data_IF_994913827291
#
_entry.id   IF_994913827291
#
_cell.length_a   1.000
_cell.length_b   1.000
_cell.length_c   1.000
_cell.angle_alpha   90.00
_cell.angle_beta   90.00
_cell.angle_gamma   90.00
#
_symmetry.space_group_name_H-M   'P 1'
#
loop_
_entity.id
_entity.type
_entity.pdbx_description
1 polymer ?
#
# COMPACT_ATOMS: atom_id res chain seq x y z
N UNK A 1 26.08 8.97 -1.16
CA UNK A 1 25.41 8.51 -1.64
C UNK A 1 24.65 10.65 -1.71
N UNK A 2 23.61 10.49 -2.77
CA UNK A 2 23.05 11.50 -2.71
C UNK A 2 22.00 12.29 -2.24
N UNK A 3 22.25 13.31 -1.12
CA UNK A 3 21.18 13.65 -0.46
C UNK A 3 19.98 13.50 -1.28
N UNK A 4 18.98 12.99 -0.99
CA UNK A 4 17.76 12.87 -1.78
C UNK A 4 16.92 14.05 -0.64
N UNK A 5 16.35 15.21 -1.49
CA UNK A 5 15.72 16.05 -0.48
C UNK A 5 14.14 15.85 -0.33
N UNK A 6 13.93 16.00 0.79
CA UNK A 6 11.93 15.75 0.66
C UNK A 6 11.48 16.82 -0.13
N UNK A 7 10.30 16.67 -0.92
CA UNK A 7 9.29 17.71 -1.29
C UNK A 7 8.58 17.76 -0.71
N UNK A 8 8.03 19.18 -0.19
CA UNK A 8 7.24 19.50 0.65
C UNK A 8 5.79 20.11 -0.46
N UNK A 9 5.00 19.69 -0.25
CA UNK A 9 3.74 19.76 -1.46
C UNK A 9 2.40 20.48 -0.40
N UNK A 10 1.39 21.25 -0.83
CA UNK A 10 0.53 21.08 0.41
C UNK A 10 -1.06 20.27 -0.50
N UNK A 11 -1.44 19.72 0.36
CA UNK A 11 -2.85 18.86 0.53
C UNK A 11 -4.10 19.12 0.75
N UNK A 12 -3.96 19.77 1.25
CA UNK A 12 -5.73 20.15 1.56
C UNK A 12 -5.33 21.68 2.51
N UNK A 13 -6.70 22.54 2.56
CA UNK A 13 -6.77 23.00 3.34
C UNK A 13 -8.03 22.89 4.39
N UNK A 14 -8.04 22.87 5.89
CA UNK A 14 -9.00 22.69 6.44
C UNK A 14 -8.52 23.29 7.80
N UNK A 15 -10.00 23.73 8.41
CA UNK A 15 -10.51 24.95 9.46
C UNK A 15 -8.97 25.88 9.04
N UNK A 16 -9.07 26.65 7.89
CA UNK A 16 -7.68 27.68 7.96
C UNK A 16 -6.48 27.32 7.91
N UNK A 17 -5.89 26.08 8.50
CA UNK A 17 -4.70 25.19 8.43
C UNK A 17 -4.32 24.60 7.04
N UNK A 18 -3.00 24.87 6.53
CA UNK A 18 -2.54 23.90 5.14
C UNK A 18 -1.95 22.89 5.49
N UNK A 19 -2.16 21.61 5.36
CA UNK A 19 -1.72 20.42 5.13
C UNK A 19 -0.92 19.70 4.47
N UNK A 20 0.12 19.44 4.69
CA UNK A 20 1.34 18.94 3.62
C UNK A 20 1.92 17.73 3.64
N UNK A 21 2.04 17.49 2.63
CA UNK A 21 2.78 15.97 2.52
C UNK A 21 4.56 16.55 2.39
N UNK A 22 5.30 15.82 2.85
CA UNK A 22 6.75 16.01 2.87
C UNK A 22 6.92 14.17 2.73
N UNK A 23 7.95 14.37 1.46
CA UNK A 23 8.01 12.75 0.64
C UNK A 23 9.53 12.95 -0.44
N UNK A 24 9.51 11.89 -0.48
CA UNK A 24 10.57 12.03 -1.89
C UNK A 24 10.18 11.21 -2.81
N UNK A 25 10.41 11.59 -4.58
CA UNK A 25 9.59 10.74 -5.36
C UNK A 25 9.73 9.10 -5.64
N UNK A 26 8.78 8.66 -5.53
CA UNK A 26 8.83 7.24 -5.46
C UNK A 26 10.26 6.71 -6.28
N UNK A 27 10.48 6.70 -7.46
CA UNK A 27 11.46 6.14 -8.55
C UNK A 27 12.56 6.66 -7.84
N UNK A 28 12.81 7.96 -7.14
CA UNK A 28 14.57 8.01 -6.49
C UNK A 28 14.39 7.23 -5.29
N UNK A 29 13.39 6.85 -4.90
CA UNK A 29 13.90 5.78 -3.60
C UNK A 29 13.88 4.41 -4.05
N UNK A 30 13.20 4.02 -5.22
CA UNK A 30 13.39 2.99 -6.01
C UNK A 30 15.02 2.75 -6.49
N UNK A 31 15.36 4.26 -7.08
CA UNK A 31 16.65 4.06 -7.58
C UNK A 31 17.64 3.75 -6.48
N UNK A 32 17.31 4.58 -5.53
CA UNK A 32 18.19 4.84 -4.15
C UNK A 32 18.46 3.01 -3.65
N UNK A 33 17.22 1.97 -3.11
CA UNK A 33 16.80 0.74 -3.28
C UNK A 33 18.20 -0.11 -4.01
N UNK A 34 17.87 0.63 -5.21
CA UNK A 34 18.77 -0.79 -6.02
C UNK A 34 20.00 -0.12 -6.55
N UNK A 35 20.46 1.18 -6.40
CA UNK A 35 22.07 1.38 -5.86
C UNK A 35 22.57 0.30 -4.72
N UNK A 36 22.08 0.27 -4.06
CA UNK A 36 23.00 -0.72 -2.78
C UNK A 36 23.29 -2.28 -3.96
N UNK A 37 24.51 -2.46 -3.83
CA UNK A 37 25.01 -3.57 -4.52
C UNK A 37 24.61 -5.38 -4.03
N UNK A 38 24.16 -5.01 -2.94
CA UNK A 38 23.27 -5.95 -2.18
C UNK A 38 21.84 -6.67 -2.10
N UNK A 39 21.38 -5.21 -2.66
CA UNK A 39 19.89 -5.96 -2.73
C UNK A 39 20.55 -5.62 -4.30
N UNK A 40 20.62 -4.84 -5.10
CA UNK A 40 20.20 -5.06 -6.58
C UNK A 40 20.46 -6.93 -7.01
N UNK A 41 21.42 -7.02 -6.25
CA UNK A 41 21.99 -9.08 -6.74
C UNK A 41 21.40 -9.79 -6.15
N UNK A 42 20.33 -9.70 -4.95
CA UNK A 42 19.66 -10.42 -4.54
C UNK A 42 18.29 -10.38 -5.05
N UNK A 43 18.14 -9.37 -5.95
CA UNK A 43 16.69 -8.68 -6.93
C UNK A 43 17.07 -10.24 -7.73
N UNK A 44 15.26 -10.81 -7.73
CA UNK A 44 14.73 -11.75 -9.01
C UNK A 44 13.38 -11.03 -9.55
N UNK A 45 13.50 -10.76 -10.88
CA UNK A 45 12.52 -10.07 -11.73
C UNK A 45 11.72 -11.13 -12.23
N UNK A 46 12.03 -12.34 -11.87
CA UNK A 46 11.17 -13.20 -13.49
C UNK A 46 10.08 -14.08 -11.72
N UNK A 47 9.43 -14.96 -12.14
CA UNK A 47 8.78 -16.22 -12.00
C UNK A 47 9.41 -16.85 -11.41
N UNK A 48 9.64 -17.78 -10.19
CA UNK A 48 10.29 -18.65 -10.01
C UNK A 48 9.20 -19.75 -9.18
N UNK A 49 8.93 -21.25 -10.10
CA UNK A 49 8.19 -22.22 -9.57
C UNK A 49 9.11 -22.58 -8.47
N UNK A 50 8.53 -23.31 -6.92
CA UNK A 50 9.43 -23.91 -6.37
C UNK A 50 8.48 -25.21 -6.27
N UNK A 51 8.95 -26.40 -6.20
CA UNK A 51 8.60 -27.74 -6.05
C UNK A 51 9.40 -28.34 -5.40
N UNK A 52 8.40 -29.24 -4.24
CA UNK A 52 9.40 -30.66 -3.49
C UNK A 52 8.19 -31.65 -3.92
N UNK A 53 8.65 -32.68 -4.48
CA UNK A 53 8.31 -33.57 -3.94
C UNK A 53 6.22 -33.59 -5.09
N UNK A 54 7.05 -33.21 -5.82
CA UNK A 54 5.32 -32.63 -6.48
C UNK A 54 4.58 -31.53 -5.97
N UNK A 55 4.92 -31.19 -5.08
CA UNK A 55 4.28 -30.25 -3.94
C UNK A 55 4.49 -28.84 -4.61
N UNK A 56 3.79 -27.36 -4.79
CA UNK A 56 4.31 -26.28 -4.79
C UNK A 56 4.56 -25.91 -3.56
N UNK A 57 5.84 -25.46 -3.43
CA UNK A 57 6.65 -24.56 -2.18
C UNK A 57 6.41 -23.01 -2.53
N UNK A 58 5.60 -22.03 -1.26
CA UNK A 58 5.99 -20.90 -1.51
C UNK A 58 6.26 -20.19 -0.36
N UNK A 59 7.22 -19.36 -1.28
CA UNK A 59 8.51 -19.23 0.27
C UNK A 59 8.54 -17.20 -0.08
N UNK A 60 8.98 -17.06 -1.10
CA UNK A 60 8.76 -15.33 -1.35
C UNK A 60 7.92 -15.31 -2.31
N UNK A 61 7.53 -14.00 -2.61
CA UNK A 61 6.43 -12.88 -3.69
C UNK A 61 6.98 -13.46 -4.87
N UNK A 62 8.33 -13.81 -5.60
CA UNK A 62 8.25 -13.85 -6.28
C UNK A 62 8.14 -15.91 -7.03
N UNK A 63 7.80 -16.65 -5.89
CA UNK A 63 7.18 -17.80 -5.63
C UNK A 63 5.90 -17.95 -6.02
N UNK A 64 4.62 -16.86 -5.98
CA UNK A 64 3.78 -16.83 -5.36
C UNK A 64 2.77 -16.44 -6.62
N UNK A 65 1.54 -16.99 -6.47
CA UNK A 65 0.28 -17.04 -7.43
C UNK A 65 0.41 -15.61 -8.01
N UNK A 66 0.38 -14.69 -7.33
CA UNK A 66 0.41 -13.22 -7.57
C UNK A 66 1.70 -13.13 -8.39
N UNK A 67 2.33 -13.36 -8.31
CA UNK A 67 3.63 -12.67 -9.40
C UNK A 67 3.69 -13.55 -10.73
N UNK A 68 3.35 -15.17 -10.38
CA UNK A 68 2.97 -16.00 -11.48
C UNK A 68 1.78 -15.28 -12.72
N UNK A 69 0.64 -14.83 -12.30
CA UNK A 69 -0.59 -13.96 -12.61
C UNK A 69 -0.03 -12.51 -13.55
N UNK A 70 0.79 -11.83 -12.28
CA UNK A 70 1.46 -10.89 -13.56
C UNK A 70 2.46 -10.84 -14.27
N UNK A 71 3.45 -11.78 -14.02
CA UNK A 71 4.11 -11.92 -14.80
C UNK A 71 3.91 -12.59 -16.25
N UNK A 72 2.84 -13.11 -16.56
CA UNK A 72 1.90 -13.75 -17.56
C UNK A 72 1.01 -13.07 -18.41
N UNK A 73 0.67 -11.61 -17.44
CA UNK A 73 0.01 -10.52 -18.20
C UNK A 73 1.22 -10.03 -19.04
N UNK A 74 1.92 -9.57 -18.56
CA UNK A 74 3.26 -8.49 -19.33
C UNK A 74 3.49 -8.98 -20.61
N UNK A 75 4.21 -8.24 -21.65
CA UNK A 75 4.90 -8.73 -22.78
C UNK A 75 6.06 -9.69 -22.29
N UNK A 76 6.65 -10.36 -23.48
CA UNK A 76 7.45 -10.98 -23.46
C UNK A 76 8.96 -10.48 -22.82
N UNK A 77 9.95 -10.68 -21.87
CA UNK A 77 10.93 -9.80 -21.57
C UNK A 77 10.71 -8.95 -20.29
N UNK A 78 9.45 -8.32 -20.34
CA UNK A 78 9.17 -7.30 -19.53
C UNK A 78 9.49 -8.27 -18.02
N UNK A 79 9.83 -6.95 -17.24
CA UNK A 79 10.42 -7.52 -15.91
C UNK A 79 9.28 -7.20 -14.55
N UNK A 80 8.65 -7.72 -13.63
CA UNK A 80 8.47 -7.82 -12.47
C UNK A 80 8.72 -6.83 -11.52
N UNK A 81 8.69 -5.05 -11.17
CA UNK A 81 8.93 -4.34 -10.33
C UNK A 81 8.08 -4.22 -9.25
N UNK A 82 8.17 -5.54 -8.25
CA UNK A 82 6.98 -5.46 -6.84
C UNK A 82 7.41 -4.70 -5.87
N UNK A 83 6.31 -3.48 -5.36
CA UNK A 83 6.66 -2.45 -4.32
C UNK A 83 5.66 -2.79 -3.41
N UNK A 84 6.41 -2.86 -2.27
CA UNK A 84 5.76 -3.05 -1.08
C UNK A 84 5.64 -1.78 -0.62
N UNK A 85 4.73 -1.34 0.63
CA UNK A 85 4.33 0.03 0.81
C UNK A 85 4.16 -0.13 2.51
N UNK A 86 4.74 0.47 3.50
CA UNK A 86 4.70 0.24 4.93
C UNK A 86 4.37 1.39 5.78
N UNK A 87 3.25 1.52 6.70
CA UNK A 87 3.33 2.78 6.91
C UNK A 87 2.66 2.38 8.65
N UNK A 88 3.09 2.84 9.37
CA UNK A 88 2.70 2.71 11.12
C UNK A 88 2.88 3.69 11.86
N UNK A 89 1.61 4.36 12.70
CA UNK A 89 1.83 5.77 13.11
C UNK A 89 3.16 5.16 14.30
N UNK A 90 3.86 6.63 14.28
CA UNK A 90 5.26 5.88 15.48
C UNK A 90 5.49 7.40 16.64
N UNK A 91 5.27 7.43 17.65
CA UNK A 91 5.34 8.59 18.70
C UNK A 91 6.60 8.56 18.54
N UNK A 92 6.72 9.99 18.74
CA UNK A 92 7.56 10.76 18.84
C UNK A 92 8.50 11.34 19.74
N UNK A 93 7.56 11.27 21.28
CA UNK A 93 8.24 11.89 22.27
C UNK A 93 7.64 10.81 23.32
N UNK A 94 8.42 11.06 24.73
CA UNK A 94 7.86 10.12 25.54
C UNK A 94 6.33 10.58 26.38
N UNK A 95 5.63 11.22 26.26
CA UNK A 95 4.31 11.53 26.59
C UNK A 95 3.03 11.13 25.60
N UNK A 96 3.61 10.48 24.27
CA UNK A 96 2.58 10.05 23.46
C UNK A 96 2.01 12.01 22.87
N UNK A 97 2.12 12.42 23.09
CA UNK A 97 1.55 13.82 22.78
C UNK A 97 2.02 14.29 21.32
N UNK A 98 3.15 14.09 20.54
CA UNK A 98 3.39 13.98 19.05
C UNK A 98 3.43 12.58 18.78
N UNK A 99 3.18 12.38 17.42
CA UNK A 99 3.04 11.02 16.25
C UNK A 99 3.64 11.43 15.50
N UNK A 100 4.25 11.14 14.40
CA UNK A 100 4.25 11.01 13.34
C UNK A 100 3.78 9.70 12.40
N UNK A 101 3.77 9.77 11.61
CA UNK A 101 3.26 8.60 10.30
C UNK A 101 4.03 8.57 8.81
N UNK A 102 4.94 7.83 9.00
CA UNK A 102 6.49 7.66 8.31
C UNK A 102 5.64 6.69 7.55
N UNK A 103 5.96 6.64 5.90
CA UNK A 103 5.63 5.57 4.82
C UNK A 103 6.96 5.15 4.18
N UNK A 104 7.13 3.73 4.29
CA UNK A 104 8.48 3.00 4.11
C UNK A 104 8.20 2.70 2.67
N UNK A 105 8.87 2.13 1.94
CA UNK A 105 8.70 1.56 0.80
C UNK A 105 9.90 0.33 0.54
N UNK A 106 9.92 -0.98 0.37
CA UNK A 106 10.45 -1.78 0.25
C UNK A 106 10.19 -2.77 -0.76
N UNK A 107 10.94 -3.53 -1.54
CA UNK A 107 11.21 -4.46 -2.87
C UNK A 107 10.46 -5.60 -2.67
N UNK A 108 9.48 -6.72 -3.06
CA UNK A 108 9.38 -7.80 -3.40
C UNK A 108 10.08 -8.65 -3.79
N UNK A 109 11.34 -8.08 -4.67
CA UNK A 109 11.71 -8.51 -5.52
C UNK A 109 13.00 -9.24 -4.90
N UNK A 110 13.31 -9.07 -3.57
CA UNK A 110 14.44 -9.29 -2.86
C UNK A 110 13.67 -10.07 -1.89
N UNK A 111 14.71 -11.34 -1.56
CA UNK A 111 14.38 -12.66 -0.19
C UNK A 111 14.10 -11.50 0.91
N UNK A 112 13.76 -12.24 2.01
CA UNK A 112 12.81 -11.90 3.05
C UNK A 112 14.27 -11.12 4.09
N UNK A 113 14.71 -12.71 3.87
CA UNK A 113 16.56 -12.39 4.85
C UNK A 113 17.31 -10.68 4.61
N UNK A 114 17.00 -10.39 3.00
CA UNK A 114 17.61 -9.02 2.50
C UNK A 114 16.43 -8.08 3.00
N UNK A 115 15.32 -8.38 2.67
CA UNK A 115 14.38 -7.40 3.70
C UNK A 115 14.19 -6.59 4.36
N UNK A 116 14.64 -7.64 5.24
CA UNK A 116 14.74 -7.25 6.69
C UNK A 116 15.84 -6.46 7.11
N UNK A 117 16.86 -6.65 6.33
CA UNK A 117 17.76 -5.32 7.07
C UNK A 117 17.84 -4.00 6.57
N UNK A 118 18.03 -3.12 7.75
CA UNK A 118 17.72 -1.63 7.43
C UNK A 118 18.11 -0.94 5.68
N UNK A 119 19.11 -1.25 4.82
CA UNK A 119 19.24 -0.67 4.05
C UNK A 119 18.63 -1.23 2.69
N UNK A 120 17.66 -2.17 2.86
CA UNK A 120 16.25 -2.85 2.16
C UNK A 120 15.09 -1.96 2.28
N UNK A 121 15.30 -0.90 3.01
CA UNK A 121 14.16 -0.27 3.28
C UNK A 121 14.34 1.38 3.59
N UNK A 122 13.37 2.32 1.90
CA UNK A 122 13.53 3.66 2.49
C UNK A 122 12.64 4.03 2.78
N UNK A 123 12.71 5.00 3.49
CA UNK A 123 11.54 6.28 4.40
C UNK A 123 11.14 7.06 2.66
N UNK A 124 9.95 7.13 2.69
CA UNK A 124 8.97 7.57 1.24
C UNK A 124 8.64 8.69 1.73
N UNK A 125 8.34 9.10 2.84
CA UNK A 125 7.63 10.20 3.27
C UNK A 125 6.90 10.11 4.68
N UNK A 126 5.96 11.11 5.23
CA UNK A 126 5.74 10.99 6.73
C UNK A 126 3.78 11.86 6.35
N UNK A 127 2.81 10.59 6.19
CA UNK A 127 1.46 10.92 6.36
C UNK A 127 1.33 12.38 6.66
N UNK A 128 0.83 13.07 6.30
CA UNK A 128 0.07 14.67 7.23
C UNK A 128 -1.03 13.87 7.90
N UNK A 129 -1.27 13.76 9.03
CA UNK A 129 -2.28 13.64 10.42
C UNK A 129 -3.07 15.06 10.60
N UNK A 130 -4.37 14.79 10.08
CA UNK A 130 -5.49 15.78 10.66
C UNK A 130 -5.65 16.12 11.80
N UNK A 131 -5.77 16.85 12.71
CA UNK A 131 -6.10 17.00 14.00
C UNK A 131 -7.26 17.51 14.62
N UNK A 132 -8.35 16.84 15.17
CA UNK A 132 -9.43 17.90 15.60
C UNK A 132 -8.78 18.45 17.03
N UNK A 133 -9.74 19.56 17.03
CA UNK A 133 -9.64 20.82 18.23
C UNK A 133 -10.36 20.61 19.41
N UNK A 134 -11.69 19.40 19.20
CA UNK A 134 -12.54 19.20 20.16
C UNK A 134 -12.41 17.96 19.98
N UNK A 135 -13.14 16.86 21.08
CA UNK A 135 -13.79 15.87 20.75
C UNK A 135 -15.12 15.87 19.88
N UNK A 136 -16.09 16.68 19.94
CA UNK A 136 -16.82 16.93 19.32
C UNK A 136 -17.07 16.92 17.61
N UNK A 137 -15.70 17.85 17.43
CA UNK A 137 -15.47 17.60 16.06
C UNK A 137 -14.59 16.26 15.54
N UNK A 138 -13.74 15.87 16.72
CA UNK A 138 -13.36 14.74 16.09
C UNK A 138 -14.35 13.52 15.73
N UNK A 139 -15.77 13.71 15.90
CA UNK A 139 -17.19 12.58 15.88
C UNK A 139 -17.73 13.47 14.56
N UNK A 140 -17.86 14.40 14.43
CA UNK A 140 -18.07 14.98 13.25
C UNK A 140 -17.96 14.19 11.79
N UNK A 141 -18.85 13.71 10.51
CA UNK A 141 -18.92 13.49 9.67
C UNK A 141 -18.20 14.39 8.71
N UNK A 142 -18.44 15.64 8.46
CA UNK A 142 -17.26 16.32 7.71
C UNK A 142 -15.74 16.21 8.13
N UNK A 143 -14.96 15.95 9.64
CA UNK A 143 -13.46 15.68 9.81
C UNK A 143 -13.61 14.67 9.42
N UNK A 144 -14.23 13.39 9.75
CA UNK A 144 -14.16 11.77 9.21
C UNK A 144 -13.41 12.35 7.91
N UNK A 145 -14.42 12.52 6.96
CA UNK A 145 -14.15 12.97 5.38
C UNK A 145 -12.86 13.23 5.31
N UNK A 146 -12.63 14.63 5.86
CA UNK A 146 -11.53 15.33 5.34
C UNK A 146 -10.39 14.47 5.78
N UNK A 147 -10.16 13.72 6.89
CA UNK A 147 -9.40 12.90 7.36
C UNK A 147 -9.16 11.66 6.25
N UNK A 148 -9.92 11.15 5.51
CA UNK A 148 -10.08 10.06 4.83
C UNK A 148 -9.55 10.83 3.52
N UNK A 149 -10.30 11.86 3.08
CA UNK A 149 -9.85 12.69 1.88
C UNK A 149 -7.98 13.19 2.09
N UNK A 150 -7.40 13.62 2.85
CA UNK A 150 -6.26 13.92 3.18
C UNK A 150 -5.39 12.31 2.84
N UNK A 151 -5.71 10.91 3.33
CA UNK A 151 -5.17 10.16 3.29
C UNK A 151 -5.27 9.84 2.14
N UNK A 152 -5.78 9.59 1.40
CA UNK A 152 -6.15 8.85 0.04
C UNK A 152 -5.45 9.86 -0.68
N UNK A 153 -5.33 11.66 -0.74
CA UNK A 153 -4.94 12.52 -1.62
C UNK A 153 -3.14 12.50 -1.53
N UNK A 154 -2.96 11.67 -0.04
CA UNK A 154 -1.31 11.68 0.14
C UNK A 154 -0.96 10.50 -0.55
N UNK A 155 -1.26 9.28 -0.50
CA UNK A 155 -1.11 7.93 -1.21
C UNK A 155 -1.16 8.06 -2.38
N UNK A 156 -2.08 9.32 -3.09
CA UNK A 156 -2.05 9.52 -4.43
C UNK A 156 -1.27 10.00 -5.29
N UNK A 157 -0.53 11.15 -4.10
CA UNK A 157 0.72 11.73 -4.60
C UNK A 157 1.80 11.00 -4.79
N UNK A 158 1.95 10.12 -3.55
CA UNK A 158 3.33 9.22 -3.46
C UNK A 158 2.97 8.11 -4.67
N UNK A 159 2.29 7.56 -5.34
CA UNK A 159 2.05 6.55 -5.90
C UNK A 159 1.62 6.85 -7.23
N UNK A 160 0.99 8.07 -7.75
CA UNK A 160 0.69 8.22 -8.78
C UNK A 160 1.32 8.19 -9.89
N UNK A 161 2.73 8.55 -9.81
CA UNK A 161 3.90 8.25 -11.01
C UNK A 161 3.65 6.89 -11.32
N UNK A 162 3.43 6.03 -10.33
CA UNK A 162 3.63 4.50 -11.00
C UNK A 162 2.22 4.09 -12.35
N UNK A 163 1.28 4.59 -11.87
CA UNK A 163 0.33 4.58 -13.21
C UNK A 163 1.06 4.32 -14.71
N UNK A 164 1.86 6.03 -14.45
CA UNK A 164 2.06 6.34 -15.91
C UNK A 164 3.20 5.69 -16.69
N UNK A 165 3.73 4.26 -15.74
CA UNK A 165 4.53 3.31 -16.10
C UNK A 165 3.67 2.05 -16.34
N UNK A 166 2.29 1.77 -16.50
CA UNK A 166 1.62 0.35 -16.16
C UNK A 166 1.28 0.16 -17.84
N UNK A 167 1.19 1.11 -18.67
CA UNK A 167 1.21 0.55 -20.38
C UNK A 167 2.42 0.18 -20.68
N UNK A 168 3.19 0.63 -20.94
CA UNK A 168 4.52 0.72 -21.44
C UNK A 168 5.79 0.36 -20.67
N UNK A 169 6.02 0.06 -19.37
CA UNK A 169 7.19 -0.29 -18.23
C UNK A 169 7.79 1.31 -18.47
N UNK A 170 9.30 0.94 -18.07
CA UNK A 170 10.57 1.78 -17.80
C UNK A 170 11.70 1.18 -17.91
N UNK A 171 13.08 1.73 -18.45
CA UNK A 171 13.97 1.06 -18.33
C UNK A 171 14.28 1.42 -17.06
N UNK A 172 14.81 0.49 -16.24
CA UNK A 172 15.92 0.21 -15.33
C UNK A 172 17.03 -0.13 -15.64
N UNK A 173 18.10 1.01 -15.79
CA UNK A 173 19.58 1.22 -15.70
C UNK A 173 20.17 0.26 -14.28
N UNK A 174 20.63 -0.75 -14.39
CA UNK A 174 21.77 -1.19 -13.46
C UNK A 174 23.30 -1.04 -14.25
N UNK A 175 24.28 -1.43 -13.32
CA UNK A 175 25.78 -1.14 -13.94
C UNK A 175 25.82 -1.85 -15.05
N UNK A 176 25.20 -3.53 -14.93
CA UNK A 176 25.78 -4.21 -16.09
C UNK A 176 24.69 -4.25 -17.23
N UNK A 177 23.25 -3.95 -17.07
CA UNK A 177 22.19 -4.53 -17.85
C UNK A 177 21.22 -2.87 -17.85
N UNK A 178 20.13 -3.41 -18.89
CA UNK A 178 18.86 -2.12 -18.99
C UNK A 178 17.75 -3.29 -18.65
N UNK A 179 17.24 -3.26 -17.75
CA UNK A 179 15.97 -3.84 -17.87
C UNK A 179 14.75 -3.22 -17.89
N UNK A 180 13.55 -4.07 -18.98
CA UNK A 180 12.20 -3.46 -18.90
C UNK A 180 11.42 -4.36 -18.02
N UNK A 181 11.29 -3.03 -17.08
CA UNK A 181 10.57 -3.04 -15.86
C UNK A 181 8.90 -2.55 -15.80
N UNK A 182 8.06 -3.22 -15.06
CA UNK A 182 6.58 -2.53 -14.85
C UNK A 182 6.36 -2.68 -13.06
N UNK A 183 5.91 -1.30 -12.59
CA UNK A 183 5.92 -1.03 -11.73
C UNK A 183 4.29 -1.99 -11.13
N UNK A 184 4.41 -2.60 -9.99
CA UNK A 184 2.95 -3.11 -9.16
C UNK A 184 3.39 -2.50 -7.49
N UNK A 185 2.13 -2.37 -7.14
CA UNK A 185 2.33 -2.01 -5.43
C UNK A 185 1.37 -3.87 -5.51
N UNK A 186 2.16 -4.45 -5.07
CA UNK A 186 2.32 -5.95 -4.17
C UNK A 186 1.58 -5.72 -3.26
N UNK A 187 1.95 -5.05 -2.17
CA UNK A 187 1.40 -5.31 -0.97
C UNK A 187 1.48 -3.65 -0.27
N UNK A 188 0.53 -3.43 0.53
CA UNK A 188 0.34 -2.59 2.13
C UNK A 188 0.21 -2.77 2.98
N UNK A 189 1.27 -3.06 3.74
CA UNK A 189 1.21 -3.21 5.02
C UNK A 189 1.21 -2.07 6.06
N UNK A 190 0.25 -2.77 7.07
CA UNK A 190 0.05 -1.92 8.04
C UNK A 190 -0.76 -2.62 9.37
N UNK A 191 -0.82 -2.10 10.15
CA UNK A 191 -1.83 -2.86 11.21
C UNK A 191 -3.33 -2.40 11.27
N UNK A 192 -4.37 -3.40 11.83
CA UNK A 192 -5.78 -3.17 11.50
C UNK A 192 -5.98 -2.04 10.92
N UNK A 193 -6.06 -0.70 12.04
CA UNK A 193 -6.54 0.40 11.64
C UNK A 193 -5.91 1.25 10.48
N UNK A 194 -4.58 0.84 10.06
CA UNK A 194 -3.68 1.43 8.81
C UNK A 194 -4.60 0.87 7.70
N UNK A 195 -4.51 -0.09 7.81
CA UNK A 195 -5.27 -1.42 6.45
C UNK A 195 -6.69 -0.67 6.60
N UNK A 196 -7.11 -0.28 7.33
CA UNK A 196 -9.24 0.20 7.06
C UNK A 196 -9.28 1.95 6.59
N UNK A 197 -8.18 2.15 6.87
CA UNK A 197 -7.81 3.48 6.71
C UNK A 197 -7.42 3.84 4.81
N UNK A 198 -6.47 2.79 4.84
CA UNK A 198 -6.21 2.31 3.07
C UNK A 198 -6.96 1.89 2.22
N UNK A 199 -7.86 1.01 2.78
CA UNK A 199 -8.91 0.37 2.43
C UNK A 199 -10.17 1.21 2.39
N UNK A 200 -10.26 2.03 3.17
CA UNK A 200 -11.59 2.93 3.18
C UNK A 200 -12.46 1.89 3.73
N UNK A 201 -12.68 1.15 4.47
CA UNK A 201 -13.39 0.25 5.21
C UNK A 201 -13.44 0.93 6.94
N UNK A 202 -14.50 0.84 7.40
CA UNK A 202 -14.89 0.84 8.72
C UNK A 202 -14.19 0.21 9.39
N UNK A 203 -13.56 0.82 10.78
CA UNK A 203 -12.40 0.17 11.59
C UNK A 203 -13.44 0.25 12.97
N UNK A 204 -13.97 -0.69 13.63
CA UNK A 204 -15.26 -0.52 14.43
C UNK A 204 -15.48 -2.16 14.75
N UNK A 205 -15.75 -2.73 15.87
CA UNK A 205 -15.97 -3.79 16.14
C UNK A 205 -17.66 -4.19 15.90
N UNK A 206 -18.19 -2.77 16.44
CA UNK A 206 -19.76 -2.86 15.86
C UNK A 206 -19.93 -3.04 14.23
N UNK A 207 -19.28 -2.43 13.54
CA UNK A 207 -19.56 -2.62 12.51
C UNK A 207 -20.11 -4.06 11.95
N UNK A 208 -20.71 -3.63 10.93
CA UNK A 208 -20.84 -5.31 10.37
C UNK A 208 -20.23 -6.07 9.61
N UNK A 209 -19.30 -5.67 8.80
CA UNK A 209 -18.57 -6.02 8.06
C UNK A 209 -17.06 -5.99 8.38
N UNK A 210 -15.94 -6.29 9.24
CA UNK A 210 -15.45 -5.67 9.81
C UNK A 210 -13.87 -5.97 9.70
N UNK A 211 -13.55 -6.62 8.63
CA UNK A 211 -12.77 -7.16 8.36
C UNK A 211 -12.57 -6.56 6.64
N UNK A 212 -11.07 -5.56 6.82
CA UNK A 212 -10.74 -4.92 5.39
C UNK A 212 -10.39 -5.41 4.52
N UNK A 213 -10.79 -7.10 4.33
CA UNK A 213 -10.37 -8.18 2.77
C UNK A 213 -11.34 -8.66 2.35
N UNK A 214 -12.50 -8.63 3.61
CA UNK A 214 -13.73 -9.67 3.19
C UNK A 214 -15.09 -9.33 3.77
N UNK A 215 -16.14 -9.72 3.42
CA UNK A 215 -17.40 -9.64 4.02
C UNK A 215 -17.64 -10.78 5.00
N UNK A 216 -17.66 -11.16 5.71
CA UNK A 216 -17.15 -11.65 7.02
C UNK A 216 -18.27 -10.92 7.71
N UNK A 217 -19.36 -11.16 8.44
CA UNK A 217 -20.16 -10.54 9.63
C UNK A 217 -19.53 -11.00 10.58
N UNK A 218 -19.32 -9.63 12.15
CA UNK A 218 -18.48 -9.51 12.87
C UNK A 218 -18.87 -10.89 13.80
N UNK A 219 -20.23 -11.36 13.78
CA UNK A 219 -20.06 -12.41 14.55
C UNK A 219 -19.70 -14.06 13.98
N UNK A 220 -19.54 -13.81 13.23
CA UNK A 220 -18.49 -15.23 12.32
C UNK A 220 -17.27 -14.73 12.35
N UNK A 221 -16.77 -14.59 12.53
CA UNK A 221 -15.27 -13.92 12.84
C UNK A 221 -14.42 -15.06 13.01
N UNK A 222 -15.13 -15.50 14.29
CA UNK A 222 -14.45 -16.73 14.98
C UNK A 222 -14.84 -18.17 14.53
N UNK A 223 -15.54 -18.17 13.36
CA UNK A 223 -16.02 -19.67 13.00
C UNK A 223 -14.86 -20.24 12.34
N UNK A 224 -14.18 -21.04 12.66
CA UNK A 224 -12.72 -21.74 11.99
C UNK A 224 -13.94 -22.66 10.74
N UNK A 225 -14.76 -22.76 10.64
CA UNK A 225 -15.61 -23.94 9.96
C UNK A 225 -16.19 -23.15 8.65
N UNK A 226 -15.67 -21.97 8.60
CA UNK A 226 -15.96 -21.54 7.07
C UNK A 226 -14.84 -22.07 6.36
N UNK A 227 -15.55 -22.65 4.79
CA UNK A 227 -15.13 -22.65 3.45
C UNK A 227 -14.67 -21.63 2.78
N UNK A 228 -13.79 -21.54 1.95
CA UNK A 228 -13.18 -20.61 1.18
C UNK A 228 -14.54 -19.47 -0.06
N UNK A 229 -15.31 -20.74 -0.35
CA UNK A 229 -16.49 -20.49 -1.01
C UNK A 229 -17.73 -19.50 -0.26
N UNK A 230 -17.01 -19.82 0.93
CA UNK A 230 -18.26 -18.93 2.01
C UNK A 230 -17.78 -17.68 2.09
N UNK A 231 -16.29 -17.23 1.97
CA UNK A 231 -16.16 -15.94 2.07
C UNK A 231 -16.18 -14.71 0.86
N UNK A 232 -16.53 -14.85 0.90
CA UNK A 232 -16.85 -12.97 0.06
C UNK A 232 -15.44 -12.39 0.13
N UNK A 233 -14.80 -12.35 -0.69
CA UNK A 233 -13.91 -11.14 -0.76
C UNK A 233 -13.64 -9.39 -1.68
N UNK A 234 -13.74 -8.78 -0.55
CA UNK A 234 -13.38 -7.15 -0.74
C UNK A 234 -12.44 -7.11 -2.35
N UNK A 235 -13.23 -6.65 -3.59
CA UNK A 235 -12.65 -6.40 -4.97
C UNK A 235 -12.48 -4.89 -4.82
N UNK A 236 -11.72 -4.65 -5.54
CA UNK A 236 -11.92 -3.51 -6.16
C UNK A 236 -12.94 -3.14 -6.80
N UNK A 237 -13.79 -3.65 -8.00
CA UNK A 237 -14.93 -4.05 -8.55
C UNK A 237 -16.16 -4.39 -7.48
N UNK A 238 -16.47 -4.94 -6.63
CA UNK A 238 -17.12 -4.90 -5.99
C UNK A 238 -17.18 -3.76 -4.92
N UNK A 239 -15.89 -3.47 -4.49
CA UNK A 239 -16.17 -1.93 -3.84
C UNK A 239 -16.37 -0.76 -4.32
N UNK A 240 -16.14 -0.56 -5.60
CA UNK A 240 -16.26 0.59 -6.20
C UNK A 240 -18.19 0.49 -6.91
N UNK A 241 -19.03 -0.60 -7.08
CA UNK A 241 -19.99 -1.07 -7.14
C UNK A 241 -20.82 -0.23 -6.02
N UNK A 242 -20.47 -0.86 -4.71
CA UNK A 242 -21.26 -0.32 -3.74
C UNK A 242 -21.16 1.12 -3.16
N UNK A 243 -19.91 1.55 -3.60
CA UNK A 243 -20.04 3.46 -3.47
C UNK A 243 -20.64 3.78 -4.93
N UNK A 244 -20.89 3.36 -6.38
CA UNK A 244 -20.99 3.86 -6.86
C UNK A 244 -23.41 3.49 -6.98
N UNK A 245 -23.50 2.56 -5.90
CA UNK A 245 -25.06 2.07 -6.11
C UNK A 245 -25.16 2.69 -4.92
N UNK A 246 -24.39 4.13 -3.69
CA UNK A 246 -24.63 4.74 -2.98
C UNK A 246 -25.19 3.56 -1.93
N UNK A 247 -24.59 2.55 -1.47
CA UNK A 247 -24.94 1.14 -0.33
C UNK A 247 -23.80 1.06 0.35
N UNK A 248 -23.01 1.65 0.16
CA UNK A 248 -21.20 1.70 0.88
C UNK A 248 -21.53 1.38 2.45
N UNK A 249 -22.02 1.96 2.98
CA UNK A 249 -22.28 2.13 4.55
C UNK A 249 -22.86 0.60 4.74
N UNK A 250 -23.47 0.17 3.55
CA UNK A 250 -24.44 -1.12 4.11
C UNK A 250 -22.89 -2.12 4.50
N UNK A 251 -21.95 -1.78 3.32
CA UNK A 251 -20.99 -2.82 3.54
C UNK A 251 -19.63 -2.60 4.35
N UNK A 252 -19.92 -1.76 5.63
CA UNK A 252 -18.48 -1.06 5.92
C UNK A 252 -17.79 -0.35 5.34
N UNK A 253 -18.18 0.40 4.53
CA UNK A 253 -17.07 1.10 3.89
C UNK A 253 -17.54 2.78 3.68
N UNK A 254 -16.67 3.54 3.55
CA UNK A 254 -16.63 4.90 3.92
C UNK A 254 -17.15 4.96 1.94
N UNK A 255 -18.06 6.07 1.99
CA UNK A 255 -18.47 6.42 0.46
C UNK A 255 -17.80 7.59 -0.30
N UNK A 256 -16.63 6.72 -0.43
CA UNK A 256 -15.68 7.51 -1.12
C UNK A 256 -15.01 6.46 -2.30
N UNK A 257 -13.95 7.69 -3.55
CA UNK A 257 -13.57 6.58 -4.30
C UNK A 257 -12.26 6.36 -3.86
N UNK A 258 -11.58 5.28 -3.53
CA UNK A 258 -10.19 5.00 -3.11
C UNK A 258 -9.25 5.03 -3.94
N UNK A 259 -8.04 5.35 -3.87
CA UNK A 259 -6.79 5.42 -4.71
C UNK A 259 -6.10 4.22 -5.48
N UNK A 260 -6.47 3.43 -4.72
CA UNK A 260 -6.02 1.97 -5.14
C UNK A 260 -6.79 1.28 -6.47
N UNK A 261 -7.65 1.69 -6.55
CA UNK A 261 -8.76 1.06 -7.27
C UNK A 261 -8.31 1.51 -8.83
N UNK A 262 -7.38 2.24 -9.17
CA UNK A 262 -6.41 2.91 -10.03
C UNK A 262 -5.67 1.98 -10.78
N UNK A 263 -5.26 0.72 -9.74
CA UNK A 263 -4.08 -0.25 -9.81
C UNK A 263 -4.66 -1.48 -10.36
N UNK A 264 -3.76 -1.81 -11.29
CA UNK A 264 -4.30 -3.75 -11.28
C UNK A 264 -4.18 -4.68 -10.34
#
# INVERSE_FOLDING_TARGET
MPHLSFKKVPIMIYNGETYHLHYRPIFDVIKELLSNKEVLENCVFEFNSLCHEGQRIYHEQYNGEWWERVQNSLPRWAKVLSIILYSDATTCDHLGKTSEHPIYLTLGNIPSWIRNKPNAKALLGYLPQLKAKTNSQKRSKSFQLAKHTLHQYSLNILTRPLLDYQTDGFDLKTDNDVLWCYPFISAILGDLPENAASTLTFNSANCHYPCHKCLIEGNKLNNVKLTDDQIVLRTPDTMKAFVEQGVAQQYSLHDMKNIFWLYP
#
